data_IF_884601309770
#
_entry.id   IF_884601309770
#
_cell.length_a   1.000
_cell.length_b   1.000
_cell.length_c   1.000
_cell.angle_alpha   90.00
_cell.angle_beta   90.00
_cell.angle_gamma   90.00
#
_symmetry.space_group_name_H-M   'P 1'
#
loop_
_entity.id
_entity.type
_entity.pdbx_description
1 polymer ?
#
# COMPACT_ATOMS: atom_id res chain seq x y z
N UNK A 1 2.29 22.15 11.34
CA UNK A 1 1.33 22.67 12.25
C UNK A 1 0.46 24.12 11.22
N UNK A 2 1.51 25.22 11.44
CA UNK A 2 0.83 26.68 11.09
C UNK A 2 0.14 26.06 9.49
N UNK A 3 0.59 25.38 8.75
CA UNK A 3 -0.42 25.30 7.41
C UNK A 3 -1.63 24.70 7.48
N UNK A 4 -1.59 23.62 8.37
CA UNK A 4 -3.08 22.90 9.03
C UNK A 4 -3.93 23.93 9.44
N UNK A 5 -3.62 24.80 10.25
CA UNK A 5 -4.29 25.91 10.56
C UNK A 5 -4.90 27.14 9.44
N UNK A 6 -4.33 26.92 8.38
CA UNK A 6 -4.67 28.11 7.08
C UNK A 6 -6.39 27.86 6.61
N UNK A 7 -7.17 28.38 6.64
CA UNK A 7 -8.54 28.38 6.18
C UNK A 7 -8.76 28.34 4.53
N UNK A 8 -7.53 28.97 4.34
CA UNK A 8 -7.79 28.61 2.57
C UNK A 8 -6.79 27.27 1.52
N UNK A 9 -6.42 25.79 3.06
CA UNK A 9 -6.04 25.14 2.30
C UNK A 9 -7.29 24.20 2.59
N UNK A 10 -7.82 23.34 1.56
CA UNK A 10 -8.81 22.56 1.79
C UNK A 10 -8.52 20.96 1.93
N UNK A 11 -7.10 20.82 1.36
CA UNK A 11 -6.25 19.39 1.41
C UNK A 11 -5.14 19.59 1.72
N UNK A 12 -4.13 18.46 2.00
CA UNK A 12 -2.65 18.42 2.59
C UNK A 12 -2.16 17.01 1.32
N UNK A 13 -1.22 16.98 0.60
CA UNK A 13 -0.05 16.09 0.35
C UNK A 13 0.79 16.30 1.21
N UNK A 14 0.95 14.67 1.36
CA UNK A 14 1.99 14.15 2.31
C UNK A 14 2.74 13.27 1.13
N UNK A 15 4.28 13.51 1.32
CA UNK A 15 4.89 12.84 0.68
C UNK A 15 6.26 13.02 1.51
N UNK A 16 6.26 12.59 2.63
CA UNK A 16 7.36 12.13 3.51
C UNK A 16 7.56 11.07 3.36
N UNK A 17 8.78 10.70 4.64
CA UNK A 17 9.11 8.74 4.89
C UNK A 17 8.02 8.12 5.30
N UNK A 18 7.70 6.88 4.81
CA UNK A 18 6.54 6.21 5.33
C UNK A 18 5.88 6.07 7.02
N UNK A 19 7.37 6.33 7.55
CA UNK A 19 7.03 6.29 9.00
C UNK A 19 6.44 7.39 10.03
N UNK A 20 6.18 8.73 9.05
CA UNK A 20 5.90 10.08 9.59
C UNK A 20 4.99 10.04 8.99
N UNK A 21 3.89 9.46 8.23
CA UNK A 21 2.52 9.53 7.15
C UNK A 21 1.70 9.74 8.39
N UNK A 22 1.61 9.00 9.14
CA UNK A 22 0.47 8.58 10.65
C UNK A 22 0.00 10.08 10.82
N UNK A 23 1.08 10.48 11.49
CA UNK A 23 1.12 11.84 12.29
C UNK A 23 0.62 12.72 11.67
N UNK A 24 1.53 12.73 10.53
CA UNK A 24 0.82 14.23 9.74
C UNK A 24 -0.12 14.01 8.65
N UNK A 25 -0.97 12.69 9.10
CA UNK A 25 -2.32 12.64 7.97
C UNK A 25 -2.73 13.09 9.00
N UNK A 26 -2.76 12.20 10.25
CA UNK A 26 -3.94 12.43 11.70
C UNK A 26 -3.95 14.13 12.14
N UNK A 27 -2.92 14.82 12.13
CA UNK A 27 -3.22 16.33 12.56
C UNK A 27 -3.73 16.73 11.50
N UNK A 28 -3.28 16.61 10.37
CA UNK A 28 -4.50 16.97 9.28
C UNK A 28 -5.77 17.09 9.32
N UNK A 29 -6.03 15.58 9.55
CA UNK A 29 -7.43 15.65 9.60
C UNK A 29 -8.27 15.77 11.00
N UNK A 30 -7.61 15.84 11.48
CA UNK A 30 -8.33 16.57 12.94
C UNK A 30 -7.77 18.33 12.78
N UNK A 31 -7.75 18.49 11.85
CA UNK A 31 -7.35 20.14 11.53
C UNK A 31 -8.78 20.17 10.59
N UNK A 32 -9.33 19.90 9.91
CA UNK A 32 -10.61 19.36 8.87
C UNK A 32 -9.80 19.71 7.28
N UNK A 33 -8.63 18.93 7.56
CA UNK A 33 -8.15 18.92 6.02
C UNK A 33 -8.42 17.60 5.17
N UNK A 34 -8.46 17.53 4.29
CA UNK A 34 -8.36 16.31 3.03
C UNK A 34 -6.79 15.59 3.18
N UNK A 35 -7.21 14.75 2.58
CA UNK A 35 -5.53 13.88 3.00
C UNK A 35 -5.34 13.07 1.29
N UNK A 36 -4.49 13.38 0.66
CA UNK A 36 -3.73 12.33 -0.04
C UNK A 36 -2.16 12.56 0.01
N UNK A 37 -2.22 10.70 0.42
CA UNK A 37 -0.98 10.30 0.82
C UNK A 37 -0.38 9.29 0.27
N UNK A 38 1.11 9.73 0.09
CA UNK A 38 1.94 8.60 -0.75
C UNK A 38 2.27 7.07 -0.13
N UNK A 39 2.46 6.28 -1.07
CA UNK A 39 2.30 5.11 -0.55
C UNK A 39 3.53 4.85 0.52
N UNK A 40 3.56 4.10 1.01
CA UNK A 40 2.52 3.22 2.23
C UNK A 40 1.98 3.87 3.06
N UNK A 41 0.76 4.38 2.78
CA UNK A 41 -0.31 4.81 3.78
C UNK A 41 -0.32 5.18 4.90
N UNK A 42 -0.34 4.15 5.34
CA UNK A 42 0.56 3.51 6.99
C UNK A 42 1.42 2.23 6.97
N UNK A 43 2.20 2.45 8.36
CA UNK A 43 2.72 1.21 8.35
C UNK A 43 2.25 0.16 9.05
N UNK A 44 0.80 0.21 9.63
CA UNK A 44 0.21 -0.63 10.24
C UNK A 44 -1.14 -0.61 10.05
N UNK A 45 -2.33 -1.07 10.29
CA UNK A 45 -3.61 -1.34 10.23
C UNK A 45 -3.95 -0.31 10.86
N UNK A 46 -3.82 -0.45 12.32
CA UNK A 46 -4.16 0.46 13.34
C UNK A 46 -4.45 1.37 13.06
N UNK A 47 -3.11 2.38 12.53
CA UNK A 47 -2.69 3.48 12.42
C UNK A 47 -4.25 4.34 11.15
N UNK A 48 -3.92 3.34 10.61
CA UNK A 48 -5.19 3.29 8.75
C UNK A 48 -6.54 3.55 9.94
N UNK A 49 -6.80 2.84 10.29
CA UNK A 49 -8.13 2.46 11.20
C UNK A 49 -8.66 3.48 11.91
N UNK A 50 -7.98 4.17 12.62
CA UNK A 50 -7.84 5.46 13.05
C UNK A 50 -8.14 6.48 12.77
N UNK A 51 -7.28 6.82 11.37
CA UNK A 51 -7.39 7.90 10.15
C UNK A 51 -8.71 7.62 9.26
N UNK A 52 -9.52 6.54 9.07
CA UNK A 52 -10.52 6.66 8.42
C UNK A 52 -11.96 6.60 9.55
N UNK A 53 -12.09 6.38 11.05
CA UNK A 53 -12.59 6.81 11.78
C UNK A 53 -12.82 8.47 11.85
N UNK A 54 -11.61 8.89 12.12
CA UNK A 54 -11.72 10.47 11.85
C UNK A 54 -12.15 10.92 10.92
N UNK A 55 -11.92 10.55 9.39
CA UNK A 55 -12.23 10.59 8.24
C UNK A 55 -14.14 10.55 8.17
N UNK A 56 -14.76 9.54 8.62
CA UNK A 56 -15.96 9.53 8.65
C UNK A 56 -16.81 10.19 9.82
N UNK A 57 -16.06 10.16 10.50
CA UNK A 57 -16.95 11.18 11.83
C UNK A 57 -16.69 12.66 11.49
N UNK A 58 -15.69 13.33 10.81
CA UNK A 58 -15.52 14.58 10.09
C UNK A 58 -16.00 14.83 8.59
N UNK A 59 -16.10 13.75 8.13
CA UNK A 59 -16.77 14.10 6.66
C UNK A 59 -16.17 14.11 5.50
N UNK A 60 -14.68 14.11 5.61
CA UNK A 60 -13.09 14.08 4.97
C UNK A 60 -13.27 12.65 3.61
N UNK A 61 -11.62 13.11 3.46
CA UNK A 61 -11.76 11.98 2.35
C UNK A 61 -9.92 11.95 2.36
N UNK A 62 -9.57 10.53 3.14
CA UNK A 62 -7.95 10.52 2.42
C UNK A 62 -8.00 9.45 1.03
N UNK A 63 -6.64 9.43 1.14
CA UNK A 63 -6.80 8.68 -0.17
C UNK A 63 -5.25 8.48 -0.64
N UNK A 64 -4.66 7.28 -1.04
CA UNK A 64 -3.47 6.95 -1.67
C UNK A 64 -2.75 7.45 -3.01
N UNK A 65 -1.57 7.44 -2.83
CA UNK A 65 -1.06 7.35 -4.24
C UNK A 65 -0.12 6.12 -4.56
N UNK A 66 -1.48 4.93 -4.69
CA UNK A 66 -1.41 4.05 -5.54
C UNK A 66 -1.42 3.68 -6.72
N UNK A 67 -1.20 4.62 -7.37
CA UNK A 67 -1.31 4.75 -8.99
C UNK A 67 -2.03 3.75 -10.25
N UNK A 68 -1.59 2.27 -9.28
CA UNK A 68 -1.71 1.32 -10.30
C UNK A 68 -4.03 1.33 -10.81
N UNK A 69 -4.59 1.68 -9.70
CA UNK A 69 -5.89 1.86 -9.63
C UNK A 69 -6.72 2.79 -10.26
N UNK A 70 -5.73 3.74 -11.50
CA UNK A 70 -6.00 4.74 -11.97
C UNK A 70 -5.53 4.49 -13.58
N UNK A 71 -4.58 3.55 -13.73
CA UNK A 71 -4.18 2.82 -15.02
C UNK A 71 -4.99 2.58 -16.02
N UNK A 72 -4.65 3.28 -16.93
CA UNK A 72 -6.20 2.96 -17.80
C UNK A 72 -6.41 1.14 -18.75
N UNK A 73 -4.80 1.03 -18.52
CA UNK A 73 -4.69 -0.40 -19.17
C UNK A 73 -4.87 -1.92 -17.77
N UNK A 74 -4.94 -1.18 -16.55
CA UNK A 74 -5.42 -2.13 -15.78
C UNK A 74 -6.93 -2.45 -15.53
N UNK A 75 -7.76 -1.07 -15.83
CA UNK A 75 -9.05 -0.93 -15.60
C UNK A 75 -9.64 -1.81 -16.84
N UNK A 76 -8.51 -1.93 -18.07
CA UNK A 76 -9.07 -2.64 -19.24
C UNK A 76 -9.02 -4.39 -19.11
N UNK A 77 -7.99 -4.42 -18.42
CA UNK A 77 -7.87 -5.69 -18.31
C UNK A 77 -8.88 -6.26 -17.48
N UNK A 78 -9.39 -5.50 -16.14
CA UNK A 78 -10.29 -5.65 -15.27
C UNK A 78 -11.73 -6.07 -16.01
N UNK A 79 -11.99 -5.08 -17.01
CA UNK A 79 -13.20 -5.29 -17.97
C UNK A 79 -12.82 -6.31 -18.44
N UNK A 80 -12.05 -6.61 -19.13
CA UNK A 80 -11.88 -8.02 -20.24
C UNK A 80 -11.92 -9.55 -18.86
N UNK A 81 -11.46 -9.61 -17.58
CA UNK A 81 -11.96 -10.02 -17.06
C UNK A 81 -12.91 -10.39 -16.69
N UNK A 82 -14.04 -8.91 -16.12
CA UNK A 82 -15.33 -9.23 -15.95
C UNK A 82 -16.27 -9.52 -16.53
N UNK A 83 -16.14 -9.66 -18.04
CA UNK A 83 -16.95 -9.96 -19.32
C UNK A 83 -16.61 -11.27 -19.52
N UNK A 84 -15.72 -12.38 -18.48
CA UNK A 84 -15.77 -14.01 -18.46
C UNK A 84 -14.93 -14.19 -19.76
N UNK A 85 -14.47 -13.63 -20.89
CA UNK A 85 -13.64 -14.41 -22.32
C UNK A 85 -13.04 -14.98 -21.65
N UNK A 86 -12.55 -15.17 -20.75
CA UNK A 86 -10.91 -15.84 -20.14
C UNK A 86 -11.61 -17.07 -19.29
N UNK A 87 -12.65 -17.15 -18.62
CA UNK A 87 -13.46 -17.57 -17.87
C UNK A 87 -12.63 -17.11 -16.28
N UNK A 88 -13.20 -17.69 -15.45
CA UNK A 88 -13.43 -17.31 -14.12
C UNK A 88 -11.37 -17.21 -13.87
N UNK A 89 -10.87 -15.87 -12.94
CA UNK A 89 -9.37 -15.86 -12.53
C UNK A 89 -9.24 -17.08 -11.40
N UNK A 90 -7.94 -18.12 -11.82
CA UNK A 90 -7.81 -18.94 -10.67
C UNK A 90 -6.79 -18.61 -9.77
N UNK A 91 -5.93 -17.83 -10.75
CA UNK A 91 -4.41 -17.89 -10.19
C UNK A 91 -3.84 -16.05 -10.65
N UNK A 92 -3.55 -15.46 -9.36
CA UNK A 92 -2.35 -14.57 -9.82
C UNK A 92 -0.98 -14.56 -9.48
N UNK A 93 -0.12 -13.99 -10.23
CA UNK A 93 1.33 -14.16 -10.10
C UNK A 93 1.93 -13.19 -10.63
N UNK A 94 2.59 -12.61 -9.42
CA UNK A 94 3.64 -11.10 -9.50
C UNK A 94 4.66 -11.12 -8.75
N UNK A 95 5.82 -11.05 -9.70
CA UNK A 95 7.59 -11.05 -9.31
C UNK A 95 7.48 -9.48 -9.49
N UNK A 96 7.75 -8.92 -7.91
CA UNK A 96 8.15 -7.19 -8.77
C UNK A 96 9.63 -7.31 -7.78
N UNK A 97 10.82 -6.80 -8.22
CA UNK A 97 12.24 -6.33 -7.53
C UNK A 97 12.62 -5.18 -8.41
N UNK A 98 13.01 -4.67 -7.64
CA UNK A 98 13.74 -3.13 -7.45
C UNK A 98 15.31 -3.45 -6.91
N UNK A 99 16.34 -3.92 -7.68
CA UNK A 99 17.61 -3.62 -7.03
C UNK A 99 17.79 -2.29 -6.85
N UNK A 100 18.85 -2.01 -5.10
CA UNK A 100 18.84 -1.31 -4.71
C UNK A 100 20.50 -1.47 -4.34
N UNK A 101 21.86 -0.52 -4.68
CA UNK A 101 23.11 -0.34 -3.36
C UNK A 101 22.44 -0.89 -2.46
N UNK A 102 23.06 -1.60 -1.61
CA UNK A 102 23.44 -1.85 -0.21
C UNK A 102 23.64 -0.38 0.99
N UNK A 103 23.11 0.30 1.28
CA UNK A 103 23.67 1.17 2.10
C UNK A 103 22.65 1.42 3.43
N UNK A 104 23.19 1.34 4.39
CA UNK A 104 22.54 1.41 5.82
C UNK A 104 22.05 2.74 6.35
N UNK A 105 22.32 3.71 5.75
CA UNK A 105 21.97 5.22 5.81
C UNK A 105 20.84 5.45 4.85
N UNK A 106 20.42 4.95 3.58
CA UNK A 106 19.39 5.18 2.88
C UNK A 106 18.37 4.17 3.65
N UNK A 107 16.54 5.07 3.73
CA UNK A 107 15.86 4.95 4.05
C UNK A 107 15.40 4.00 3.72
N UNK A 108 15.36 2.98 2.72
CA UNK A 108 14.79 1.73 2.54
C UNK A 108 15.65 0.44 3.17
N UNK A 109 16.63 0.52 3.73
CA UNK A 109 17.11 0.09 4.59
C UNK A 109 17.09 -0.06 6.37
N UNK A 110 16.64 0.92 6.88
CA UNK A 110 16.70 1.61 7.85
C UNK A 110 15.27 1.49 8.26
N UNK A 111 15.25 0.56 9.40
CA UNK A 111 13.93 -0.08 10.17
C UNK A 111 13.53 1.13 10.73
N UNK A 112 13.80 2.29 10.82
CA UNK A 112 13.53 3.45 12.10
C UNK A 112 12.64 4.11 10.59
N UNK A 113 13.13 4.03 9.80
CA UNK A 113 12.49 4.94 8.11
C UNK A 113 10.76 3.90 7.84
N UNK A 114 10.71 2.66 8.35
CA UNK A 114 9.98 2.40 7.88
C UNK A 114 10.74 1.36 6.22
N UNK A 115 11.83 1.14 5.97
CA UNK A 115 12.31 0.54 5.11
C UNK A 115 11.90 -0.85 4.84
N UNK A 116 12.40 -1.82 3.49
CA UNK A 116 11.91 -3.13 3.15
C UNK A 116 11.44 -3.40 2.03
N UNK A 117 11.75 -4.13 1.45
CA UNK A 117 10.89 -4.21 0.39
C UNK A 117 8.98 -4.60 0.15
N UNK A 118 8.69 -4.82 1.20
CA UNK A 118 7.16 -4.81 1.36
C UNK A 118 6.55 -3.83 1.16
N UNK A 119 7.19 -2.65 2.10
CA UNK A 119 6.73 -0.92 2.13
C UNK A 119 6.91 -0.35 1.29
N UNK A 120 8.26 -0.50 0.64
CA UNK A 120 8.36 -0.09 -0.92
C UNK A 120 7.75 -0.25 -1.83
N UNK A 121 7.68 -1.45 -2.61
CA UNK A 121 7.47 -2.26 -3.30
C UNK A 121 6.39 -2.85 -3.29
N UNK A 122 6.17 -3.84 -2.24
CA UNK A 122 4.71 -4.49 -2.23
C UNK A 122 3.96 -4.43 -2.10
N UNK A 123 3.50 -3.02 -1.63
CA UNK A 123 2.14 -2.20 -1.58
C UNK A 123 1.32 -2.39 -3.19
N UNK A 124 2.75 -2.04 -4.11
CA UNK A 124 2.20 -2.32 -5.51
C UNK A 124 1.35 -3.74 -6.05
N UNK A 125 2.02 -4.69 -5.71
CA UNK A 125 1.80 -5.99 -5.53
C UNK A 125 1.39 -6.81 -4.87
N UNK A 126 0.66 -6.17 -3.54
CA UNK A 126 -0.59 -6.72 -2.94
C UNK A 126 -1.93 -5.55 -3.78
N UNK A 127 -1.66 -5.08 -3.94
CA UNK A 127 -2.51 -3.78 -4.44
C UNK A 127 -3.11 -4.40 -5.90
N UNK A 128 -2.54 -5.03 -6.93
CA UNK A 128 -2.32 -5.69 -8.37
C UNK A 128 -2.99 -6.90 -7.73
N UNK A 129 -2.67 -7.99 -6.80
CA UNK A 129 -3.26 -8.86 -6.73
C UNK A 129 -4.67 -8.64 -6.17
N UNK A 130 -5.21 -7.58 -5.15
CA UNK A 130 -6.17 -7.46 -4.57
C UNK A 130 -7.08 -6.75 -5.45
N UNK A 131 -6.50 -6.34 -6.55
CA UNK A 131 -7.58 -5.25 -7.56
C UNK A 131 -7.99 -6.29 -8.51
N UNK A 132 -7.59 -8.01 -8.63
CA UNK A 132 -8.21 -8.45 -9.56
C UNK A 132 -8.45 -9.75 -8.87
N UNK A 133 -8.62 -9.94 -7.67
CA UNK A 133 -9.01 -10.83 -6.66
C UNK A 133 -10.52 -10.23 -6.37
N UNK A 134 -11.72 -11.62 -6.66
CA UNK A 134 -13.52 -11.17 -6.71
C UNK A 134 -13.38 -11.31 -4.69
N UNK A 135 -13.02 -11.64 -3.88
CA UNK A 135 -13.06 -11.43 -2.46
C UNK A 135 -11.63 -11.17 -1.54
N UNK A 136 -11.83 -10.39 -0.64
CA UNK A 136 -10.60 -10.54 0.22
C UNK A 136 -9.94 -12.09 0.77
N UNK A 137 -8.32 -11.89 0.86
CA UNK A 137 -7.74 -12.77 0.95
C UNK A 137 -8.42 -13.76 2.52
N UNK A 138 -8.57 -14.62 3.52
CA UNK A 138 -8.86 -15.66 4.13
C UNK A 138 -7.45 -16.39 4.72
N UNK A 139 -6.76 -16.66 3.78
CA UNK A 139 -5.18 -17.37 4.36
C UNK A 139 -4.14 -16.59 3.30
N UNK A 140 -2.96 -15.83 4.34
CA UNK A 140 -1.78 -15.41 4.08
C UNK A 140 -1.09 -16.46 4.62
N UNK A 141 0.20 -16.62 3.62
CA UNK A 141 1.16 -17.55 4.50
C UNK A 141 2.50 -16.15 3.64
N UNK A 142 3.34 -16.31 4.63
CA UNK A 142 4.52 -15.30 4.29
C UNK A 142 5.89 -16.12 5.04
N UNK A 143 7.15 -15.62 4.15
CA UNK A 143 8.25 -16.13 4.47
C UNK A 143 8.97 -14.68 4.01
N UNK A 144 10.14 -14.62 4.52
CA UNK A 144 11.12 -13.14 4.08
C UNK A 144 12.53 -13.63 4.33
N UNK A 145 13.51 -12.72 3.61
CA UNK A 145 14.83 -13.13 3.96
C UNK A 145 14.97 -11.38 4.59
N UNK A 146 15.85 -11.27 5.66
CA UNK A 146 16.28 -9.87 5.82
C UNK A 146 17.33 -9.87 5.29
N UNK A 147 17.68 -8.15 5.35
CA UNK A 147 18.53 -7.81 5.36
C UNK A 147 19.53 -7.76 6.40
N UNK A 148 20.99 -7.37 6.88
CA UNK A 148 21.74 -6.64 7.72
C UNK A 148 20.85 -6.13 9.35
N UNK A 149 20.40 -4.98 8.79
CA UNK A 149 19.43 -4.15 8.91
C UNK A 149 18.14 -4.95 9.99
N UNK A 150 17.41 -5.56 9.28
CA UNK A 150 16.46 -6.58 10.22
C UNK A 150 15.25 -6.24 9.40
N UNK A 151 15.29 -5.12 7.89
CA UNK A 151 14.04 -4.95 7.17
C UNK A 151 14.36 -6.11 6.12
N UNK A 152 12.72 -6.08 5.45
CA UNK A 152 12.80 -7.61 4.59
C UNK A 152 13.76 -7.18 3.07
N UNK A 153 14.82 -7.87 2.53
CA UNK A 153 15.12 -8.10 1.54
C UNK A 153 14.46 -8.57 0.03
N UNK A 154 13.49 -9.89 0.61
CA UNK A 154 13.02 -10.50 0.06
C UNK A 154 11.93 -11.08 0.81
N UNK A 155 10.93 -11.05 0.08
CA UNK A 155 9.28 -11.75 0.50
C UNK A 155 8.65 -12.69 -0.30
N UNK A 156 8.30 -13.55 0.04
CA UNK A 156 7.15 -14.22 -0.70
C UNK A 156 5.84 -14.36 0.03
N UNK A 157 4.93 -14.41 -0.77
CA UNK A 157 3.36 -14.27 -0.20
C UNK A 157 2.77 -15.03 -0.87
N UNK A 158 2.06 -16.06 -0.29
CA UNK A 158 0.70 -16.92 -0.87
C UNK A 158 -0.70 -16.19 0.04
N UNK A 159 -1.48 -16.32 -1.02
CA UNK A 159 -2.78 -15.68 -0.58
C UNK A 159 -3.67 -16.86 -1.27
N UNK A 160 -4.86 -16.73 -0.55
CA UNK A 160 -5.82 -17.54 -0.77
C UNK A 160 -7.56 -16.94 -0.60
N UNK A 161 -8.51 -17.28 -0.96
CA UNK A 161 -9.48 -16.82 -0.67
C UNK A 161 -11.06 -17.56 -1.24
N UNK A 162 -11.55 -17.39 -0.20
CA UNK A 162 -13.04 -18.48 -0.42
C UNK A 162 -13.60 -18.57 -2.07
N UNK A 163 -13.36 -17.96 -2.26
CA UNK A 163 -13.56 -18.18 -4.23
C UNK A 163 -12.45 -19.10 -4.83
N UNK A 164 -11.72 -19.74 -4.26
CA UNK A 164 -10.38 -20.18 -4.90
C UNK A 164 -9.23 -20.12 -5.43
N UNK A 165 -9.46 -18.29 -5.19
CA UNK A 165 -8.24 -17.82 -6.13
C UNK A 165 -6.96 -18.06 -5.47
N UNK A 166 -6.08 -18.15 -5.98
CA UNK A 166 -4.51 -18.16 -5.52
C UNK A 166 -3.70 -17.18 -5.90
N UNK A 167 -3.14 -16.25 -4.90
CA UNK A 167 -2.08 -15.22 -5.39
C UNK A 167 -0.84 -15.83 -5.30
N UNK A 168 0.11 -15.54 -5.59
CA UNK A 168 2.02 -15.66 -5.47
C UNK A 168 2.33 -14.42 -5.46
N UNK A 169 3.33 -14.01 -4.32
CA UNK A 169 4.18 -12.87 -4.94
C UNK A 169 5.01 -12.97 -4.25
N UNK A 170 6.10 -12.57 -5.25
CA UNK A 170 7.62 -12.57 -4.76
C UNK A 170 8.24 -11.27 -5.05
N UNK A 171 8.68 -10.66 -4.00
CA UNK A 171 9.63 -9.41 -3.89
C UNK A 171 11.04 -9.31 -3.50
N UNK A 172 11.51 -8.67 -3.95
CA UNK A 172 13.30 -8.49 -3.66
C UNK A 172 13.92 -7.02 -4.08
N UNK A 173 14.44 -6.62 -3.56
CA UNK A 173 15.40 -5.20 -3.17
C UNK A 173 16.80 -5.64 -3.78
#
# INVERSE_FOLDING_TARGET
QAMFKDGNIDIVYNATPHNSHYEIMKDALLHNKHVFCEKAITINSYELEECVEIVKERHLVISDGVTLFHMPLFKRVKKVISLNYLGPVKMVQVNFGNFKEYDVNNRFFNPNLAGGALLDIGVYAVSFARYFMKTKPDIVLTTMIPFETGVDESSGILLQNKEMEIVIIFLTM
#
